data_IF_252648709500
#
_entry.id   IF_252648709500
#
_cell.length_a   1.000
_cell.length_b   1.000
_cell.length_c   1.000
_cell.angle_alpha   90.00
_cell.angle_beta   90.00
_cell.angle_gamma   90.00
#
_symmetry.space_group_name_H-M   'P 1'
#
loop_
_entity.id
_entity.type
_entity.pdbx_description
1 polymer ?
#
# COMPACT_ATOMS: atom_id res chain seq x y z
N UNK A 1 20.11 2.79 34.40
CA UNK A 1 19.78 2.10 35.25
C UNK A 1 20.62 0.57 35.17
N UNK A 2 21.78 0.32 35.17
CA UNK A 2 22.94 -0.93 35.71
C UNK A 2 22.78 -2.32 34.32
N UNK A 3 23.64 -2.22 33.16
CA UNK A 3 24.19 -3.45 32.90
C UNK A 3 25.73 -2.85 32.67
N UNK A 4 26.35 -1.59 32.49
CA UNK A 4 27.78 -1.40 32.91
C UNK A 4 28.46 -2.09 34.17
N UNK A 5 28.00 -2.41 35.21
CA UNK A 5 28.39 -3.16 36.51
C UNK A 5 29.22 -4.39 36.82
N UNK A 6 28.86 -5.21 35.59
CA UNK A 6 28.96 -6.63 35.88
C UNK A 6 29.91 -7.12 35.30
N UNK A 7 31.15 -5.94 34.69
CA UNK A 7 32.16 -6.90 34.39
C UNK A 7 33.40 -6.34 35.22
N UNK A 8 33.29 -6.31 36.40
CA UNK A 8 34.69 -5.92 37.37
C UNK A 8 35.11 -6.61 37.83
N UNK A 9 34.96 -7.99 37.78
CA UNK A 9 35.43 -9.15 38.14
C UNK A 9 35.61 -10.62 37.47
N UNK A 10 36.93 -10.39 37.06
CA UNK A 10 38.05 -11.16 36.40
C UNK A 10 38.83 -10.93 36.70
N UNK A 11 39.59 -11.54 37.87
CA UNK A 11 41.22 -11.58 38.11
C UNK A 11 42.39 -11.45 37.51
N UNK A 12 42.76 -9.95 37.67
CA UNK A 12 43.82 -9.76 37.34
C UNK A 12 44.61 -10.70 37.82
N UNK A 13 46.02 -11.22 36.74
CA UNK A 13 46.69 -12.49 36.79
C UNK A 13 47.88 -11.60 37.94
N UNK A 14 47.80 -12.11 39.26
CA UNK A 14 48.62 -11.48 39.83
C UNK A 14 50.19 -12.49 39.54
N UNK A 15 50.90 -11.87 38.38
CA UNK A 15 51.80 -11.88 37.91
C UNK A 15 53.23 -10.97 37.90
N UNK A 16 53.10 -9.99 39.02
CA UNK A 16 54.73 -9.15 39.44
C UNK A 16 54.10 -9.15 40.77
N UNK A 17 54.99 -10.51 41.01
CA UNK A 17 55.37 -10.01 42.57
C UNK A 17 56.83 -9.58 42.72
N UNK A 18 56.66 -8.06 43.08
CA UNK A 18 58.06 -7.18 42.70
C UNK A 18 59.13 -7.95 43.24
N UNK A 19 60.35 -8.07 42.80
CA UNK A 19 61.22 -9.13 43.54
C UNK A 19 61.48 -8.13 44.71
N UNK A 20 61.42 -8.53 46.58
CA UNK A 20 62.41 -7.85 47.39
C UNK A 20 63.52 -7.74 47.11
N UNK A 21 63.83 -6.54 46.83
CA UNK A 21 65.26 -6.17 46.92
C UNK A 21 66.20 -6.96 47.88
N UNK A 22 67.34 -7.06 46.88
CA UNK A 22 68.46 -8.01 47.68
C UNK A 22 69.01 -7.29 49.13
N UNK A 23 68.55 -7.93 50.51
CA UNK A 23 68.88 -7.78 51.64
C UNK A 23 69.96 -8.91 51.96
N UNK A 24 71.27 -9.02 52.10
CA UNK A 24 72.05 -9.66 52.17
C UNK A 24 71.84 -9.59 53.76
N UNK A 25 71.05 -10.36 54.52
CA UNK A 25 70.97 -11.15 56.29
C UNK A 25 72.57 -11.81 56.15
N UNK A 26 73.38 -11.13 57.30
CA UNK A 26 74.81 -11.82 57.62
C UNK A 26 74.34 -13.15 57.94
N UNK A 27 75.34 -14.18 58.01
CA UNK A 27 74.37 -15.15 58.61
C UNK A 27 75.52 -14.88 59.77
N UNK A 28 74.56 -15.55 60.50
CA UNK A 28 75.08 -15.82 61.85
C UNK A 28 76.23 -17.02 62.32
N UNK A 29 77.75 -16.69 62.79
CA UNK A 29 78.33 -18.22 62.58
C UNK A 29 78.81 -18.84 63.58
N UNK A 30 77.90 -19.64 63.68
CA UNK A 30 78.10 -20.68 64.98
C UNK A 30 77.85 -22.59 64.90
N UNK A 31 77.77 -23.13 63.49
CA UNK A 31 77.88 -23.84 63.34
C UNK A 31 78.25 -23.75 61.55
N UNK A 32 79.76 -24.28 61.81
CA UNK A 32 80.99 -24.09 60.67
C UNK A 32 80.95 -25.57 59.26
N UNK A 33 80.45 -26.56 59.85
CA UNK A 33 80.23 -28.23 59.10
C UNK A 33 79.84 -27.94 58.01
N UNK A 34 78.59 -27.52 57.51
CA UNK A 34 77.76 -27.31 56.43
C UNK A 34 77.28 -25.98 55.89
N UNK A 35 78.39 -24.96 55.90
CA UNK A 35 78.03 -23.76 55.06
C UNK A 35 77.74 -23.82 53.56
N UNK A 36 78.95 -24.75 52.58
CA UNK A 36 78.96 -24.81 51.08
C UNK A 36 77.73 -25.92 50.81
N UNK A 37 77.36 -27.17 51.18
CA UNK A 37 75.95 -27.45 51.28
C UNK A 37 74.83 -26.21 51.01
N UNK A 38 74.45 -25.82 52.36
CA UNK A 38 73.66 -24.75 52.30
C UNK A 38 73.64 -24.09 51.17
N UNK A 39 74.43 -23.24 50.78
CA UNK A 39 75.10 -22.32 49.30
C UNK A 39 74.76 -22.80 48.34
N UNK A 40 75.05 -24.02 48.14
CA UNK A 40 74.69 -24.84 46.95
C UNK A 40 73.34 -24.63 46.56
N UNK A 41 72.90 -25.68 47.86
CA UNK A 41 71.28 -25.93 47.66
C UNK A 41 70.68 -24.61 47.05
N UNK A 42 70.65 -23.33 47.98
CA UNK A 42 70.07 -21.99 47.67
C UNK A 42 70.80 -21.71 46.41
N UNK A 43 71.39 -22.00 45.55
CA UNK A 43 71.66 -21.25 44.57
C UNK A 43 70.81 -22.49 43.50
N UNK A 44 71.25 -23.77 43.46
CA UNK A 44 70.55 -24.69 42.97
C UNK A 44 69.18 -24.48 43.03
N UNK A 45 68.29 -23.67 43.44
CA UNK A 45 66.58 -23.76 44.24
C UNK A 45 66.50 -22.26 42.96
N UNK A 46 67.49 -21.15 43.15
CA UNK A 46 67.41 -19.84 42.61
C UNK A 46 67.79 -20.26 40.74
N UNK A 47 68.47 -21.10 40.47
CA UNK A 47 68.70 -21.46 39.37
C UNK A 47 67.36 -22.36 38.26
N UNK A 48 66.77 -23.09 39.28
CA UNK A 48 65.47 -23.58 39.39
C UNK A 48 64.24 -22.34 38.90
N UNK A 49 64.11 -22.09 39.72
CA UNK A 49 63.50 -20.56 39.82
C UNK A 49 63.12 -19.87 38.81
N UNK A 50 64.92 -19.02 38.57
CA UNK A 50 65.00 -18.31 37.68
C UNK A 50 65.11 -19.33 35.97
N UNK A 51 65.07 -20.46 35.77
CA UNK A 51 64.59 -21.10 34.51
C UNK A 51 63.14 -21.45 34.36
N UNK A 52 62.41 -21.58 35.44
CA UNK A 52 61.18 -20.87 35.78
C UNK A 52 59.98 -20.35 34.94
N UNK A 53 60.67 -18.86 35.38
CA UNK A 53 60.31 -17.76 35.27
C UNK A 53 60.78 -17.52 34.11
N UNK A 54 61.81 -17.64 33.28
CA UNK A 54 62.03 -17.47 31.66
C UNK A 54 61.27 -18.70 31.19
N UNK A 55 60.83 -19.49 31.14
CA UNK A 55 59.85 -21.01 30.50
C UNK A 55 58.34 -19.86 30.56
N UNK A 56 57.79 -19.08 32.11
CA UNK A 56 56.46 -18.36 31.76
C UNK A 56 56.96 -17.10 31.01
N UNK A 57 57.91 -16.31 31.30
CA UNK A 57 58.75 -15.37 30.38
C UNK A 57 58.19 -15.69 28.61
N UNK A 58 58.46 -16.75 28.44
CA UNK A 58 58.61 -17.16 27.06
C UNK A 58 57.44 -17.78 26.52
N UNK A 59 56.20 -18.01 27.25
CA UNK A 59 55.24 -18.80 27.31
C UNK A 59 54.06 -17.11 27.38
N UNK A 60 54.04 -16.64 27.64
CA UNK A 60 53.69 -15.02 28.07
C UNK A 60 54.07 -14.53 26.53
N UNK A 61 55.11 -14.09 26.17
CA UNK A 61 55.51 -13.69 24.79
C UNK A 61 54.61 -14.26 23.90
N UNK A 62 54.68 -15.74 23.55
CA UNK A 62 54.07 -16.24 23.04
C UNK A 62 52.44 -15.72 22.87
N UNK A 63 51.84 -16.12 23.98
CA UNK A 63 50.14 -15.44 24.16
C UNK A 63 49.98 -13.81 23.65
N UNK A 64 50.98 -13.33 24.05
CA UNK A 64 50.82 -11.54 23.63
C UNK A 64 51.07 -11.43 22.17
N UNK A 65 51.95 -12.22 21.16
CA UNK A 65 51.66 -12.49 19.74
C UNK A 65 50.76 -12.54 19.23
N UNK A 66 50.09 -14.00 19.58
CA UNK A 66 48.89 -14.16 19.43
C UNK A 66 47.41 -13.19 19.80
N UNK A 67 47.60 -12.51 21.07
CA UNK A 67 46.68 -11.60 20.80
C UNK A 67 46.58 -10.14 20.36
N UNK A 68 48.11 -9.99 19.43
CA UNK A 68 48.41 -8.67 18.79
C UNK A 68 47.79 -9.31 17.40
N UNK A 69 48.45 -11.05 16.80
CA UNK A 69 47.82 -11.01 15.69
C UNK A 69 46.30 -11.31 15.51
N UNK A 70 45.42 -11.71 16.43
CA UNK A 70 43.80 -11.45 16.42
C UNK A 70 43.30 -9.78 16.72
N UNK A 71 44.38 -8.87 17.39
CA UNK A 71 43.60 -7.64 17.46
C UNK A 71 43.68 -7.31 15.45
N UNK A 72 45.14 -7.66 15.35
CA UNK A 72 44.84 -6.75 13.75
C UNK A 72 43.97 -7.46 12.85
N UNK A 73 43.97 -8.74 13.14
CA UNK A 73 43.01 -9.55 11.61
C UNK A 73 41.40 -8.76 12.12
N UNK A 74 41.15 -8.48 13.65
CA UNK A 74 39.53 -7.77 14.03
C UNK A 74 39.61 -6.74 13.54
N UNK A 75 40.69 -5.79 13.57
CA UNK A 75 40.54 -4.38 13.34
C UNK A 75 40.75 -4.27 11.81
N UNK A 76 41.14 -5.25 10.59
CA UNK A 76 41.02 -5.32 9.55
C UNK A 76 39.50 -5.63 9.21
N UNK A 77 38.88 -6.51 9.72
CA UNK A 77 37.52 -7.33 9.56
C UNK A 77 36.43 -6.00 10.42
N UNK A 78 36.93 -4.85 11.04
CA UNK A 78 35.81 -3.63 11.09
C UNK A 78 36.18 -2.94 10.02
N UNK A 79 37.09 -2.58 9.93
CA UNK A 79 37.59 -1.72 8.50
C UNK A 79 36.64 -1.96 7.28
N UNK A 80 37.25 -3.01 7.00
CA UNK A 80 35.90 -3.86 5.89
C UNK A 80 34.33 -3.64 5.72
N UNK A 81 34.67 -3.90 7.43
CA UNK A 81 32.51 -4.04 7.88
C UNK A 81 32.20 -2.87 7.43
N UNK A 82 33.07 -1.28 7.79
CA UNK A 82 32.92 0.21 7.71
C UNK A 82 32.50 0.32 6.07
N UNK A 83 33.44 -0.01 5.14
CA UNK A 83 33.62 0.05 4.05
C UNK A 83 32.10 0.09 3.27
N UNK A 84 32.24 -1.56 3.42
CA UNK A 84 30.89 -2.00 3.49
C UNK A 84 29.75 -1.70 3.67
N UNK A 85 29.23 -0.67 5.29
CA UNK A 85 28.22 -0.01 5.65
C UNK A 85 28.43 1.55 4.70
N UNK A 86 29.78 1.46 4.35
CA UNK A 86 29.44 2.97 3.87
C UNK A 86 28.71 3.00 2.35
N UNK A 87 29.23 2.31 1.86
CA UNK A 87 28.64 1.53 0.42
C UNK A 87 27.24 1.26 0.55
N UNK A 88 26.17 0.39 1.16
CA UNK A 88 25.75 0.47 1.50
C UNK A 88 24.31 1.45 1.51
N UNK A 89 24.82 2.89 3.00
CA UNK A 89 24.51 3.78 2.90
C UNK A 89 24.27 4.67 1.81
N UNK A 90 25.25 4.64 0.77
CA UNK A 90 25.45 5.56 -0.45
C UNK A 90 24.57 4.96 -1.77
N UNK A 91 23.83 3.66 -1.68
CA UNK A 91 23.08 3.00 -2.45
C UNK A 91 21.76 3.29 -1.81
N UNK A 92 21.46 3.39 -0.44
CA UNK A 92 19.91 3.78 0.12
C UNK A 92 19.56 4.96 -0.20
N UNK A 93 20.95 5.54 -0.36
CA UNK A 93 20.83 7.71 -0.70
C UNK A 93 20.22 7.77 -2.17
N UNK A 94 20.92 7.00 -3.11
CA UNK A 94 20.39 7.10 -4.39
C UNK A 94 19.27 6.21 -4.49
N UNK A 95 18.57 5.53 -4.04
CA UNK A 95 17.32 4.53 -4.02
C UNK A 95 16.53 5.74 -3.59
N UNK A 96 16.93 6.59 -2.69
CA UNK A 96 16.08 7.54 -1.88
C UNK A 96 15.75 8.98 -2.77
N UNK A 97 17.16 8.74 -3.64
CA UNK A 97 17.08 10.31 -4.43
C UNK A 97 15.99 10.18 -5.96
N UNK A 98 16.43 8.90 -6.34
CA UNK A 98 15.26 7.97 -7.25
C UNK A 98 13.63 7.99 -7.14
N UNK A 99 14.02 7.52 -5.81
CA UNK A 99 11.85 7.87 -5.40
C UNK A 99 11.59 9.09 -5.12
N UNK A 100 12.29 9.89 -4.94
CA UNK A 100 11.92 11.59 -4.62
C UNK A 100 11.40 11.78 -6.11
N UNK A 101 12.49 11.65 -6.81
CA UNK A 101 12.18 12.60 -8.80
C UNK A 101 11.40 11.69 -9.52
N UNK A 102 11.00 10.13 -9.27
CA UNK A 102 9.49 9.74 -9.42
C UNK A 102 8.61 10.11 -8.86
N UNK A 103 8.30 10.31 -7.71
CA UNK A 103 7.33 10.87 -6.65
C UNK A 103 6.65 12.90 -7.19
N UNK A 104 8.04 13.40 -7.59
CA UNK A 104 7.99 14.54 -8.15
C UNK A 104 7.20 14.56 -10.03
N UNK A 105 7.82 13.47 -10.69
CA UNK A 105 7.01 13.56 -11.82
C UNK A 105 5.85 12.76 -11.96
N UNK A 106 5.34 11.83 -11.12
CA UNK A 106 3.91 11.68 -10.74
C UNK A 106 2.72 12.73 -10.21
N UNK A 107 3.49 13.37 -9.33
CA UNK A 107 2.77 14.89 -8.66
C UNK A 107 2.31 15.69 -10.00
N UNK A 108 3.85 15.79 -11.30
CA UNK A 108 3.42 17.03 -12.40
C UNK A 108 2.32 16.19 -13.07
N UNK A 109 2.69 15.24 -13.15
CA UNK A 109 1.73 14.50 -14.35
C UNK A 109 0.26 14.24 -13.77
N UNK A 110 -0.04 13.94 -12.47
CA UNK A 110 -1.22 14.04 -11.86
C UNK A 110 -1.83 15.75 -12.25
N UNK A 111 -0.89 16.84 -12.04
CA UNK A 111 -1.74 17.95 -12.27
C UNK A 111 -1.58 18.28 -13.86
N UNK A 112 -1.01 17.84 -14.34
CA UNK A 112 -1.46 17.83 -15.74
C UNK A 112 -2.73 17.22 -16.47
N UNK A 113 -3.52 15.93 -15.60
CA UNK A 113 -4.12 15.63 -15.80
C UNK A 113 -5.38 15.98 -15.17
N UNK A 114 -5.59 16.84 -14.65
CA UNK A 114 -6.47 17.71 -13.55
C UNK A 114 -6.53 18.87 -14.71
N UNK A 115 -5.69 19.12 -15.19
CA UNK A 115 -5.91 20.53 -16.08
C UNK A 115 -6.49 20.10 -17.81
N UNK A 116 -6.23 18.87 -17.94
CA UNK A 116 -6.53 18.12 -19.44
C UNK A 116 -8.12 17.96 -19.02
N UNK A 117 -8.67 17.22 -17.76
CA UNK A 117 -10.06 16.96 -17.60
C UNK A 117 -10.81 18.08 -17.17
N UNK A 118 -10.16 19.05 -17.20
CA UNK A 118 -10.89 20.35 -16.61
C UNK A 118 -11.34 21.25 -17.96
N UNK A 119 -10.42 21.12 -18.87
CA UNK A 119 -10.42 21.77 -19.98
C UNK A 119 -11.35 20.82 -21.10
N UNK A 120 -11.43 19.79 -20.71
CA UNK A 120 -12.62 18.42 -21.44
C UNK A 120 -13.57 18.98 -21.02
N UNK A 121 -14.30 18.97 -19.76
CA UNK A 121 -15.60 19.67 -19.14
C UNK A 121 -15.71 20.88 -19.70
N UNK A 122 -15.30 22.11 -19.84
CA UNK A 122 -15.25 23.33 -20.29
C UNK A 122 -15.41 22.81 -22.21
N UNK A 123 -14.75 22.19 -22.80
CA UNK A 123 -14.95 22.32 -24.09
C UNK A 123 -16.22 21.62 -24.31
N UNK A 124 -16.67 20.96 -23.39
CA UNK A 124 -17.58 19.85 -23.55
C UNK A 124 -18.89 20.63 -23.21
N UNK A 125 -18.79 21.55 -22.05
CA UNK A 125 -19.97 22.67 -21.53
C UNK A 125 -20.50 23.34 -22.75
N UNK A 126 -19.83 23.99 -23.39
CA UNK A 126 -19.22 25.08 -24.23
C UNK A 126 -19.84 24.80 -25.86
N UNK A 127 -19.46 23.26 -25.98
CA UNK A 127 -20.05 22.69 -27.03
C UNK A 127 -21.79 22.63 -26.80
N UNK A 128 -21.33 22.08 -25.72
CA UNK A 128 -23.53 21.53 -25.54
C UNK A 128 -24.17 23.16 -25.12
N UNK A 129 -23.59 24.29 -25.08
CA UNK A 129 -24.16 25.81 -25.26
C UNK A 129 -24.09 26.45 -26.65
N UNK A 130 -23.66 25.72 -27.85
CA UNK A 130 -22.98 25.88 -29.24
C UNK A 130 -24.01 25.19 -30.05
N UNK A 131 -24.19 24.17 -29.20
CA UNK A 131 -25.18 23.12 -30.19
C UNK A 131 -26.42 23.65 -30.15
N UNK A 132 -27.10 24.54 -29.26
CA UNK A 132 -28.66 24.75 -28.95
C UNK A 132 -29.05 23.33 -28.54
N UNK A 133 -29.07 21.98 -28.06
CA UNK A 133 -28.80 20.96 -28.27
C UNK A 133 -29.92 20.52 -26.72
N UNK A 134 -31.03 21.82 -26.69
CA UNK A 134 -31.94 21.57 -25.70
C UNK A 134 -32.48 19.99 -25.15
N UNK A 135 -32.05 19.62 -24.04
CA UNK A 135 -32.61 18.11 -23.93
C UNK A 135 -34.30 18.11 -24.48
N UNK A 136 -34.49 17.11 -24.78
CA UNK A 136 -35.99 16.99 -24.78
C UNK A 136 -36.56 17.51 -24.17
N UNK A 137 -37.77 18.62 -24.56
CA UNK A 137 -38.22 18.91 -23.47
C UNK A 137 -39.81 17.90 -22.99
N UNK A 138 -39.90 16.80 -23.77
CA UNK A 138 -40.43 15.34 -23.44
C UNK A 138 -39.66 14.45 -23.98
N UNK A 139 -39.30 13.44 -23.18
CA UNK A 139 -39.03 12.42 -23.05
C UNK A 139 -40.13 11.19 -23.35
N UNK A 140 -40.04 10.67 -24.25
CA UNK A 140 -41.18 9.38 -24.60
C UNK A 140 -40.96 8.25 -24.85
N UNK A 141 -39.78 7.72 -24.97
CA UNK A 141 -39.72 6.36 -24.52
C UNK A 141 -37.88 6.44 -24.21
N UNK A 142 -37.61 4.67 -23.67
CA UNK A 142 -36.66 4.67 -23.36
C UNK A 142 -35.07 4.57 -24.34
N UNK A 143 -35.85 4.34 -25.66
CA UNK A 143 -34.78 4.83 -26.73
C UNK A 143 -34.43 5.88 -26.30
N UNK A 144 -35.38 6.61 -26.47
CA UNK A 144 -34.96 8.61 -26.78
C UNK A 144 -33.99 9.13 -25.74
N UNK A 145 -33.94 8.45 -24.63
CA UNK A 145 -33.18 8.89 -23.63
C UNK A 145 -32.03 8.55 -23.33
N UNK A 146 -31.79 7.30 -24.13
CA UNK A 146 -30.51 6.18 -24.29
C UNK A 146 -29.88 7.12 -24.97
N UNK A 147 -30.53 7.46 -26.48
CA UNK A 147 -29.38 7.70 -27.27
C UNK A 147 -29.06 9.75 -27.16
N UNK A 148 -30.02 10.11 -26.63
CA UNK A 148 -29.73 11.88 -25.75
C UNK A 148 -28.27 11.41 -25.00
N UNK A 149 -28.90 10.36 -24.07
CA UNK A 149 -27.59 10.29 -22.95
C UNK A 149 -26.07 9.44 -23.77
N UNK A 150 -26.25 8.89 -24.74
CA UNK A 150 -24.80 8.37 -25.01
C UNK A 150 -24.43 9.28 -25.98
N UNK A 151 -25.07 10.45 -26.65
CA UNK A 151 -24.89 11.85 -27.31
C UNK A 151 -24.27 12.86 -26.26
N UNK A 152 -24.72 13.02 -25.66
CA UNK A 152 -24.54 14.08 -24.77
C UNK A 152 -23.80 14.20 -23.28
N UNK A 153 -24.13 12.97 -22.80
CA UNK A 153 -23.66 12.95 -21.45
C UNK A 153 -22.43 11.62 -21.41
N UNK A 154 -21.29 12.60 -21.80
CA UNK A 154 -19.64 12.34 -22.27
C UNK A 154 -19.23 11.71 -20.61
N UNK A 155 -19.45 11.82 -19.38
CA UNK A 155 -19.33 10.91 -18.18
C UNK A 155 -19.70 9.59 -17.67
N UNK A 156 -20.97 9.59 -19.03
CA UNK A 156 -21.23 8.65 -18.51
C UNK A 156 -21.02 7.41 -19.64
N UNK A 157 -20.71 6.20 -19.70
CA UNK A 157 -20.00 5.17 -20.63
C UNK A 157 -21.25 4.40 -21.17
N UNK A 158 -22.04 4.21 -22.07
CA UNK A 158 -23.28 3.01 -22.30
C UNK A 158 -22.94 2.47 -23.52
N UNK A 159 -22.54 1.17 -23.17
CA UNK A 159 -22.86 -0.16 -24.54
C UNK A 159 -23.86 0.17 -25.53
N UNK A 160 -23.71 -0.46 -26.52
CA UNK A 160 -25.10 -0.49 -27.60
C UNK A 160 -25.69 -2.06 -27.36
N UNK A 161 -24.75 -2.80 -26.59
CA UNK A 161 -25.72 -4.08 -25.79
C UNK A 161 -26.65 -3.72 -24.76
N UNK A 162 -26.32 -2.86 -23.92
CA UNK A 162 -27.52 -2.25 -22.82
C UNK A 162 -28.74 -1.46 -23.33
N UNK A 163 -27.89 -0.09 -24.25
CA UNK A 163 -29.29 0.30 -25.70
C UNK A 163 -30.60 -0.69 -25.95
N UNK A 164 -29.78 -1.49 -26.90
CA UNK A 164 -30.75 -2.60 -27.47
C UNK A 164 -31.93 -3.37 -26.47
N UNK A 165 -31.09 -4.05 -25.37
CA UNK A 165 -31.40 -4.75 -24.47
C UNK A 165 -32.38 -4.09 -23.85
N UNK A 166 -32.04 -2.69 -23.34
CA UNK A 166 -32.99 -1.87 -22.48
C UNK A 166 -34.27 -1.50 -23.45
N UNK A 167 -34.13 -0.74 -24.66
CA UNK A 167 -35.73 -0.80 -25.09
C UNK A 167 -36.51 -2.09 -25.65
N UNK A 168 -35.09 -3.31 -26.51
CA UNK A 168 -36.48 -4.19 -26.01
C UNK A 168 -37.32 -4.35 -25.20
N UNK A 169 -36.78 -4.92 -23.71
CA UNK A 169 -37.57 -5.17 -22.35
C UNK A 169 -38.33 -3.96 -22.52
N UNK A 170 -38.52 -2.70 -22.72
CA UNK A 170 -38.70 -1.71 -21.62
C UNK A 170 -39.99 -0.72 -21.84
N UNK A 171 -39.59 -0.46 -23.31
CA UNK A 171 -40.48 0.20 -24.22
C UNK A 171 -41.45 -0.76 -25.14
N UNK A 172 -41.78 -2.45 -24.80
CA UNK A 172 -43.13 -2.72 -25.25
C UNK A 172 -44.14 -2.62 -24.14
N UNK A 173 -43.83 -1.82 -23.58
CA UNK A 173 -45.49 -1.75 -22.58
C UNK A 173 -46.10 -0.27 -22.65
N UNK A 174 -46.98 -0.38 -21.89
CA UNK A 174 -48.17 0.73 -21.81
C UNK A 174 -47.69 1.76 -21.53
N UNK A 175 -46.04 1.42 -20.48
CA UNK A 175 -45.36 2.64 -19.86
C UNK A 175 -44.38 2.91 -20.41
N UNK A 176 -43.93 3.29 -21.80
CA UNK A 176 -42.76 3.21 -22.24
C UNK A 176 -42.38 5.13 -21.90
N UNK A 177 -43.52 5.89 -21.87
CA UNK A 177 -43.08 7.42 -21.90
C UNK A 177 -42.60 7.73 -20.32
N UNK A 178 -43.02 6.91 -19.30
CA UNK A 178 -42.55 7.29 -17.98
C UNK A 178 -41.42 6.31 -17.93
N UNK A 179 -41.50 5.12 -18.12
CA UNK A 179 -39.61 4.51 -17.99
C UNK A 179 -38.90 5.46 -18.70
N UNK A 180 -39.05 6.20 -20.01
CA UNK A 180 -38.11 6.92 -20.52
C UNK A 180 -37.54 7.86 -19.72
N UNK A 181 -38.52 8.53 -19.19
CA UNK A 181 -38.08 9.61 -17.99
C UNK A 181 -37.81 9.19 -16.69
N UNK A 182 -37.85 8.15 -16.31
CA UNK A 182 -37.15 7.94 -14.96
C UNK A 182 -35.67 7.62 -15.40
N UNK A 183 -35.25 6.54 -16.81
CA UNK A 183 -34.24 6.14 -17.24
C UNK A 183 -33.68 8.09 -17.36
N UNK A 184 -33.99 8.65 -18.02
CA UNK A 184 -33.29 10.17 -18.15
C UNK A 184 -33.01 11.32 -16.82
N UNK A 185 -34.01 10.80 -16.16
CA UNK A 185 -33.87 11.47 -14.67
C UNK A 185 -32.52 10.75 -13.74
N UNK A 186 -32.69 9.27 -14.09
CA UNK A 186 -31.14 8.72 -13.67
C UNK A 186 -29.79 8.96 -14.35
N UNK A 187 -29.89 9.13 -15.50
CA UNK A 187 -29.14 9.46 -16.46
C UNK A 187 -28.39 10.67 -15.62
N UNK A 188 -29.43 11.37 -16.01
CA UNK A 188 -29.12 13.27 -15.55
C UNK A 188 -28.25 13.06 -14.40
N UNK A 189 -28.54 12.76 -13.59
CA UNK A 189 -28.04 12.61 -12.46
C UNK A 189 -26.47 11.60 -11.79
N UNK A 190 -26.68 10.88 -12.62
CA UNK A 190 -25.51 9.89 -12.67
C UNK A 190 -24.42 10.85 -13.16
N UNK A 191 -24.46 11.47 -14.27
CA UNK A 191 -24.14 12.02 -15.45
C UNK A 191 -23.54 13.36 -14.60
N UNK A 192 -24.21 14.32 -13.52
CA UNK A 192 -24.27 15.30 -12.82
C UNK A 192 -23.34 15.15 -11.61
N UNK A 193 -23.26 14.06 -10.66
CA UNK A 193 -22.84 13.37 -9.85
C UNK A 193 -21.40 12.93 -10.67
N UNK A 194 -20.58 12.34 -11.72
CA UNK A 194 -19.68 12.45 -12.25
C UNK A 194 -18.89 13.58 -12.49
N UNK A 195 -19.72 14.71 -12.85
CA UNK A 195 -19.30 16.41 -13.09
C UNK A 195 -18.86 16.89 -12.05
N UNK A 196 -20.00 16.70 -11.02
CA UNK A 196 -19.13 17.63 -9.42
C UNK A 196 -17.97 17.66 -9.13
N UNK A 197 -17.44 16.21 -9.28
CA UNK A 197 -15.74 15.72 -8.93
C UNK A 197 -15.46 15.35 -7.41
N UNK A 198 -17.41 14.84 -6.43
CA UNK A 198 -17.36 15.13 -5.28
C UNK A 198 -16.18 13.93 -4.86
N UNK A 199 -15.28 14.17 -4.10
CA UNK A 199 -14.07 12.75 -3.42
C UNK A 199 -14.71 12.57 -2.34
N UNK A 200 -15.44 12.70 -1.71
CA UNK A 200 -15.85 12.44 -0.34
C UNK A 200 -17.85 11.60 -0.79
N UNK A 201 -17.86 10.26 -0.26
CA UNK A 201 -19.18 9.43 -0.30
C UNK A 201 -19.26 9.00 -1.69
N UNK A 202 -20.12 8.15 -2.07
CA UNK A 202 -20.97 7.73 -2.99
C UNK A 202 -22.06 8.28 -3.75
N UNK A 203 -22.59 7.75 -5.05
CA UNK A 203 -23.18 8.19 -5.39
C UNK A 203 -24.68 8.66 -4.49
N UNK A 204 -25.20 7.40 -3.57
CA UNK A 204 -26.08 8.06 -2.67
C UNK A 204 -26.19 8.87 -2.00
N UNK A 205 -24.59 9.10 -1.21
CA UNK A 205 -24.71 9.80 -0.51
C UNK A 205 -24.19 11.40 -1.29
N UNK A 206 -23.98 11.75 -2.00
CA UNK A 206 -24.07 12.62 -3.10
C UNK A 206 -25.99 13.29 -3.02
N UNK A 207 -26.74 11.98 -3.61
CA UNK A 207 -27.98 12.30 -3.57
C UNK A 207 -28.65 13.00 -2.16
N UNK A 208 -28.31 12.04 -1.08
CA UNK A 208 -28.61 12.83 -0.08
C UNK A 208 -28.20 13.81 0.56
N UNK A 209 -27.39 14.82 -0.15
CA UNK A 209 -27.07 16.01 -0.01
C UNK A 209 -27.64 16.82 -0.92
N UNK A 210 -28.80 16.35 -1.53
CA UNK A 210 -29.46 17.10 -2.40
C UNK A 210 -28.86 17.60 -4.01
N UNK A 211 -27.56 16.82 -3.95
CA UNK A 211 -26.81 16.53 -5.52
C UNK A 211 -26.55 18.37 -5.75
N UNK A 212 -26.47 18.06 -7.09
CA UNK A 212 -25.72 19.58 -7.89
C UNK A 212 -26.60 20.58 -8.82
N UNK A 213 -26.26 21.58 -8.38
CA UNK A 213 -27.29 22.67 -9.76
C UNK A 213 -28.70 22.18 -9.90
N UNK A 214 -29.10 21.40 -8.60
CA UNK A 214 -30.79 21.41 -8.88
C UNK A 214 -30.86 20.17 -9.54
N UNK A 215 -29.83 19.61 -9.91
CA UNK A 215 -30.45 17.87 -10.19
C UNK A 215 -29.69 16.82 -9.11
N UNK A 216 -30.84 15.94 -8.79
CA UNK A 216 -30.39 14.49 -7.86
C UNK A 216 -31.34 13.59 -7.76
N UNK A 217 -31.11 12.65 -7.58
CA UNK A 217 -32.49 11.85 -7.47
C UNK A 217 -32.78 11.56 -6.28
N UNK A 218 -33.77 10.56 -5.93
CA UNK A 218 -33.87 10.35 -4.78
C UNK A 218 -33.42 9.22 -3.85
N UNK A 219 -32.39 9.45 -2.71
CA UNK A 219 -31.83 8.24 -2.26
C UNK A 219 -32.64 7.28 -2.34
N UNK A 220 -33.57 7.34 -1.52
CA UNK A 220 -34.10 5.95 -1.54
C UNK A 220 -34.26 5.19 -2.36
N UNK A 221 -34.50 5.55 -3.66
CA UNK A 221 -34.04 4.58 -4.65
C UNK A 221 -32.80 4.47 -5.49
N UNK A 222 -31.64 4.75 -4.95
CA UNK A 222 -30.49 4.39 -4.68
C UNK A 222 -29.69 3.45 -3.46
N UNK A 223 -28.92 2.27 -4.03
CA UNK A 223 -28.82 1.09 -3.60
C UNK A 223 -27.37 0.85 -3.75
N UNK A 224 -26.16 1.32 -3.46
CA UNK A 224 -24.92 1.03 -3.50
C UNK A 224 -24.42 -0.35 -3.13
N UNK A 225 -25.31 -1.20 -3.17
CA UNK A 225 -24.95 -3.04 -3.06
C UNK A 225 -26.07 -3.76 -2.94
N UNK A 226 -26.03 -4.76 -3.09
CA UNK A 226 -26.97 -5.79 -3.44
C UNK A 226 -27.37 -6.97 -1.92
N UNK A 227 -28.45 -7.45 -1.89
CA UNK A 227 -28.28 -8.11 -0.74
C UNK A 227 -27.49 -8.83 -0.08
N UNK A 228 -27.12 -9.31 0.77
CA UNK A 228 -26.38 -10.29 1.43
C UNK A 228 -26.26 -11.84 0.86
N UNK A 229 -28.00 -11.97 0.22
CA UNK A 229 -28.50 -13.59 -0.08
C UNK A 229 -28.03 -13.25 -1.39
N UNK A 230 -28.13 -12.24 -2.21
CA UNK A 230 -27.99 -12.30 -3.40
C UNK A 230 -26.57 -12.42 -3.71
N UNK A 231 -25.59 -11.74 -2.87
CA UNK A 231 -23.77 -11.87 -3.06
C UNK A 231 -23.37 -13.98 -2.65
N UNK A 232 -23.98 -13.95 -1.67
CA UNK A 232 -23.79 -15.70 -1.60
C UNK A 232 -24.42 -16.63 -2.84
N UNK A 233 -25.30 -16.10 -3.54
CA UNK A 233 -25.20 -17.40 -4.56
C UNK A 233 -25.07 -17.10 -5.83
N UNK A 234 -23.71 -17.98 -6.25
CA UNK A 234 -22.71 -17.76 -7.35
C UNK A 234 -23.42 -17.16 -8.85
N UNK A 235 -24.70 -18.09 -9.22
CA UNK A 235 -26.13 -17.98 -9.48
C UNK A 235 -26.53 -16.47 -9.81
N UNK A 236 -26.59 -15.62 -9.00
CA UNK A 236 -27.14 -14.57 -8.86
C UNK A 236 -26.05 -13.46 -8.38
N UNK A 237 -25.15 -13.77 -8.24
CA UNK A 237 -23.49 -12.87 -8.24
C UNK A 237 -23.31 -13.01 -9.89
N UNK A 238 -23.09 -13.80 -10.66
CA UNK A 238 -23.20 -14.07 -11.85
C UNK A 238 -24.12 -13.40 -13.01
N UNK A 239 -25.21 -13.16 -12.46
CA UNK A 239 -26.65 -12.28 -13.10
C UNK A 239 -26.05 -11.00 -13.01
N UNK A 240 -25.07 -10.01 -12.30
CA UNK A 240 -24.94 -9.50 -12.18
C UNK A 240 -23.71 -8.52 -12.90
N UNK A 241 -22.93 -9.67 -13.66
CA UNK A 241 -21.61 -9.61 -13.94
C UNK A 241 -21.84 -8.48 -15.90
N UNK A 242 -21.80 -8.02 -15.83
CA UNK A 242 -22.25 -6.82 -17.10
C UNK A 242 -20.91 -6.61 -17.67
N UNK A 243 -21.24 -6.58 -19.20
CA UNK A 243 -20.27 -5.98 -20.39
C UNK A 243 -19.36 -4.73 -19.80
N UNK A 244 -18.53 -4.30 -19.86
CA UNK A 244 -17.46 -3.59 -19.41
C UNK A 244 -16.15 -3.03 -20.59
N UNK A 245 -16.34 -2.19 -20.98
CA UNK A 245 -14.91 -1.16 -21.26
C UNK A 245 -13.43 -2.37 -21.31
N UNK A 246 -12.85 -2.91 -21.95
CA UNK A 246 -11.72 -3.80 -21.46
C UNK A 246 -10.75 -3.14 -21.03
N UNK A 247 -10.91 -1.40 -20.47
CA UNK A 247 -10.01 -0.44 -20.02
C UNK A 247 -10.02 -0.52 -18.57
N UNK A 248 -11.25 -1.48 -18.19
CA UNK A 248 -11.82 -1.42 -16.56
C UNK A 248 -11.52 -2.71 -16.18
N UNK A 249 -11.42 -3.88 -16.92
CA UNK A 249 -11.52 -5.08 -16.57
C UNK A 249 -11.11 -6.15 -18.41
N UNK A 250 -9.56 -7.01 -18.21
CA UNK A 250 -9.40 -7.38 -19.06
C UNK A 250 -10.24 -8.82 -19.43
N UNK A 251 -11.03 -9.19 -18.73
CA UNK A 251 -11.98 -9.95 -18.94
C UNK A 251 -13.09 -9.53 -20.10
N UNK A 252 -13.47 -7.94 -19.96
CA UNK A 252 -14.62 -7.41 -20.75
C UNK A 252 -16.00 -7.69 -19.84
N UNK A 253 -15.63 -8.01 -18.53
CA UNK A 253 -16.75 -8.14 -17.61
C UNK A 253 -16.79 -8.31 -16.38
N UNK A 254 -17.54 -7.12 -15.73
CA UNK A 254 -17.49 -7.03 -14.48
C UNK A 254 -18.88 -6.91 -13.51
N UNK A 255 -18.49 -7.45 -12.26
CA UNK A 255 -20.04 -7.22 -11.06
C UNK A 255 -20.18 -6.03 -10.79
N UNK A 256 -21.57 -5.53 -10.83
CA UNK A 256 -21.94 -4.49 -10.46
C UNK A 256 -22.83 -4.80 -9.49
N UNK A 257 -22.91 -4.27 -8.28
CA UNK A 257 -24.21 -4.06 -7.30
C UNK A 257 -24.86 -2.78 -7.15
N UNK A 258 -23.74 -2.10 -7.22
CA UNK A 258 -24.70 -0.28 -7.42
C UNK A 258 -25.83 -0.12 -8.11
N UNK A 259 -26.98 0.33 -8.07
CA UNK A 259 -28.71 -0.02 -9.11
C UNK A 259 -28.96 1.36 -8.37
N UNK A 260 -29.88 1.78 -9.18
CA UNK A 260 -31.01 2.51 -9.08
C UNK A 260 -32.33 1.88 -9.44
N UNK A 261 -33.75 2.24 -8.86
CA UNK A 261 -34.51 1.65 -8.76
C UNK A 261 -35.74 2.72 -9.93
N UNK A 262 -35.86 2.30 -11.09
CA UNK A 262 -36.74 3.38 -12.21
C UNK A 262 -37.88 3.13 -11.85
N UNK A 263 -38.76 3.00 -10.80
CA UNK A 263 -40.25 3.03 -10.60
C UNK A 263 -40.33 2.83 -9.10
N UNK A 264 -41.25 2.94 -8.56
CA UNK A 264 -41.68 2.24 -7.16
C UNK A 264 -41.99 0.64 -6.93
N UNK A 265 -42.46 0.27 -6.21
CA UNK A 265 -42.25 -1.26 -5.97
C UNK A 265 -40.96 -2.52 -5.97
N UNK A 266 -40.98 -3.40 -5.37
CA UNK A 266 -40.34 -4.37 -5.40
C UNK A 266 -39.55 -5.10 -7.15
N UNK A 267 -40.88 -5.32 -7.60
CA UNK A 267 -40.30 -5.91 -9.15
C UNK A 267 -39.68 -4.28 -10.31
N UNK A 268 -39.44 -3.33 -9.59
CA UNK A 268 -39.41 -1.83 -10.37
C UNK A 268 -38.14 -2.30 -11.73
N UNK A 269 -38.18 -1.63 -12.49
CA UNK A 269 -37.32 -1.66 -13.53
C UNK A 269 -35.73 -1.46 -12.60
N UNK A 270 -34.55 -1.28 -12.57
CA UNK A 270 -32.91 -1.11 -12.33
C UNK A 270 -32.43 -0.47 -13.33
N UNK A 271 -31.40 0.47 -12.79
CA UNK A 271 -29.95 0.77 -13.72
C UNK A 271 -28.90 0.53 -12.94
N UNK A 272 -28.37 -0.43 -13.44
CA UNK A 272 -26.81 -0.93 -12.49
C UNK A 272 -25.56 -0.22 -13.23
N UNK A 273 -25.21 0.55 -12.52
CA UNK A 273 -23.67 1.42 -12.53
C UNK A 273 -22.80 0.87 -11.47
N UNK A 274 -20.86 0.99 -12.82
CA UNK A 274 -20.04 1.08 -11.80
C UNK A 274 -19.60 2.84 -11.85
N UNK A 275 -19.22 2.87 -10.64
CA UNK A 275 -18.63 4.20 -10.13
C UNK A 275 -17.21 4.05 -10.58
N UNK A 276 -16.64 4.54 -11.59
CA UNK A 276 -15.00 4.73 -11.91
C UNK A 276 -14.73 5.99 -12.53
N UNK A 277 -15.31 7.35 -11.28
CA UNK A 277 -14.76 8.34 -11.71
C UNK A 277 -13.77 8.71 -11.07
N UNK A 278 -12.90 7.77 -9.89
CA UNK A 278 -11.97 8.41 -9.36
C UNK A 278 -10.84 6.84 -9.57
N UNK A 279 -11.23 6.02 -10.93
CA UNK A 279 -10.58 5.39 -11.25
C UNK A 279 -10.12 5.33 -12.67
N UNK A 280 -9.73 4.62 -13.60
CA UNK A 280 -8.75 4.44 -15.14
C UNK A 280 -9.57 5.25 -16.16
N UNK A 281 -10.99 5.37 -16.42
CA UNK A 281 -11.68 6.11 -16.99
C UNK A 281 -12.00 6.84 -16.85
N UNK A 282 -12.53 7.32 -15.61
CA UNK A 282 -13.06 9.17 -15.04
C UNK A 282 -14.48 8.90 -15.36
N UNK A 283 -15.30 7.68 -15.52
CA UNK A 283 -17.11 7.83 -16.09
C UNK A 283 -17.43 6.91 -14.96
N UNK A 284 -18.65 7.02 -15.50
CA UNK A 284 -19.39 6.32 -14.47
C UNK A 284 -20.06 5.28 -15.57
N UNK A 285 -20.11 3.79 -15.51
CA UNK A 285 -20.25 2.67 -16.35
C UNK A 285 -21.61 2.09 -16.62
N UNK A 286 -22.45 2.39 -17.04
CA UNK A 286 -23.73 1.52 -16.94
C UNK A 286 -24.14 0.00 -17.53
N UNK A 287 -23.95 -0.60 -16.92
CA UNK A 287 -23.90 -2.34 -17.32
C UNK A 287 -25.11 -2.73 -17.43
N UNK A 288 -26.39 -2.58 -17.23
CA UNK A 288 -27.90 -2.89 -17.32
C UNK A 288 -28.59 -1.83 -16.90
N UNK A 289 -29.55 -1.92 -18.13
CA UNK A 289 -31.16 -1.42 -17.68
C UNK A 289 -32.00 -2.46 -18.43
N UNK A 290 -33.26 -2.62 -17.27
CA UNK A 290 -34.19 -3.98 -17.60
C UNK A 290 -34.52 -4.01 -16.45
N UNK A 291 -36.37 -5.10 -16.70
CA UNK A 291 -36.38 -5.57 -15.35
C UNK A 291 -35.68 -6.28 -14.29
N UNK A 292 -36.27 -6.24 -12.93
CA UNK A 292 -35.64 -6.87 -11.96
C UNK A 292 -34.77 -7.89 -12.35
N UNK A 293 -33.60 -8.44 -11.87
CA UNK A 293 -32.67 -9.39 -12.11
C UNK A 293 -33.06 -10.57 -10.91
N UNK A 294 -33.08 -11.77 -11.03
CA UNK A 294 -32.93 -13.01 -10.10
C UNK A 294 -32.62 -12.45 -8.50
N UNK A 295 -33.72 -12.94 -7.67
CA UNK A 295 -33.30 -12.54 -6.67
C UNK A 295 -33.82 -14.27 -5.17
N UNK A 296 -33.49 -14.11 -4.33
CA UNK A 296 -34.00 -15.82 -3.55
C UNK A 296 -35.08 -15.96 -3.63
N UNK A 297 -35.96 -14.93 -3.62
CA UNK A 297 -38.19 -14.93 -3.87
C UNK A 297 -38.22 -15.25 -5.04
N UNK A 298 -37.99 -14.85 -5.99
CA UNK A 298 -38.21 -15.69 -7.26
C UNK A 298 -37.90 -17.21 -7.75
N UNK A 299 -39.17 -17.95 -8.40
CA UNK A 299 -39.12 -19.46 -8.17
C UNK A 299 -37.91 -19.90 -8.99
N UNK A 300 -37.42 -21.20 -8.66
CA UNK A 300 -36.34 -21.45 -9.41
C UNK A 300 -36.67 -21.74 -11.02
#
# INVERSE_FOLDING_TARGET
MNQQQALRRRTSPTCFRVVPSIVLASPDVSDRSDTRGCLRERLAEKEEEAQMNWATLLETRERLTECRDLLDSATAELRAAREREAHLQNRIRRLRDGWREQHRIIGALAGHAERVAKAERTAVEALSQVRGEREPGRVRSVKQALEFAKAHFVALSIPDSVVEAAVAKLDKSGRRQGRGRAVMEALRALHAYALDGMRDGDFKHWCERGGSSGVCYSANRVAMSESVGVQRSERMAHARRFQVDPALDVSGRREMTAHVKLDQGETAPRLYFLDDTRGKTGKIHIGYIGPHLPTARDPK
#
